data_IF_064114646322
#
_entry.id   IF_064114646322
#
_cell.length_a   1.000
_cell.length_b   1.000
_cell.length_c   1.000
_cell.angle_alpha   90.00
_cell.angle_beta   90.00
_cell.angle_gamma   90.00
#
_symmetry.space_group_name_H-M   'P 1'
#
loop_
_entity.id
_entity.type
_entity.pdbx_description
1 polymer ?
#
# COMPACT_ATOMS: atom_id res chain seq x y z
N UNK A 1 -22.62 -3.11 -10.82
CA UNK A 1 -22.00 -1.96 -10.25
C UNK A 1 -20.58 -2.64 -10.29
N UNK A 2 -19.24 -2.11 -10.93
CA UNK A 2 -18.36 -2.46 -10.10
C UNK A 2 -17.38 -2.33 -9.13
N UNK A 3 -16.91 -2.77 -8.65
CA UNK A 3 -16.32 -2.82 -7.16
C UNK A 3 -14.82 -2.50 -7.54
N UNK A 4 -15.21 -1.00 -7.56
CA UNK A 4 -13.30 -0.27 -7.71
C UNK A 4 -12.73 -1.07 -6.61
N UNK A 5 -11.84 -1.32 -7.78
CA UNK A 5 -10.42 -1.65 -7.31
C UNK A 5 -10.13 -1.22 -6.54
N UNK A 6 -9.63 -1.20 -5.21
CA UNK A 6 -8.53 -0.61 -4.48
C UNK A 6 -7.56 -0.44 -5.08
N UNK A 7 -6.79 1.32 -5.27
CA UNK A 7 -5.62 1.74 -5.85
C UNK A 7 -4.63 1.57 -4.73
N UNK A 8 -3.50 1.98 -5.08
CA UNK A 8 -2.51 2.81 -4.30
C UNK A 8 -2.86 4.09 -3.37
N UNK A 9 -3.43 4.90 -4.53
CA UNK A 9 -3.91 5.98 -3.54
C UNK A 9 -4.49 5.60 -2.17
N UNK A 10 -5.62 4.35 -2.55
CA UNK A 10 -6.56 4.05 -1.14
C UNK A 10 -5.72 3.54 -0.14
N UNK A 11 -4.66 2.91 -0.64
CA UNK A 11 -3.49 2.16 0.80
C UNK A 11 -3.12 3.06 1.43
N UNK A 12 -2.13 4.32 0.21
CA UNK A 12 -1.60 5.50 0.71
C UNK A 12 -2.50 6.28 1.65
N UNK A 13 -3.63 6.37 1.69
CA UNK A 13 -4.44 7.34 2.57
C UNK A 13 -4.84 6.59 3.82
N UNK A 14 -5.25 5.13 3.55
CA UNK A 14 -5.28 4.42 4.81
C UNK A 14 -4.61 4.07 5.47
N UNK A 15 -3.13 4.07 5.14
CA UNK A 15 -2.04 3.74 5.49
C UNK A 15 -1.02 4.96 5.94
N UNK A 16 -1.86 6.05 5.98
CA UNK A 16 -1.13 7.52 6.31
C UNK A 16 0.44 8.23 6.16
N UNK A 17 0.49 7.51 4.60
CA UNK A 17 2.01 7.45 4.01
C UNK A 17 1.37 8.56 2.67
N UNK A 18 2.60 8.76 1.71
CA UNK A 18 2.72 9.09 0.48
C UNK A 18 2.75 7.69 -0.32
N UNK A 19 2.29 7.82 -1.74
CA UNK A 19 1.70 7.00 -2.48
C UNK A 19 3.23 5.93 -3.28
N UNK A 20 3.90 7.31 -2.89
CA UNK A 20 5.81 6.77 -3.33
C UNK A 20 6.31 6.04 -2.44
N UNK A 21 5.93 6.26 -1.09
CA UNK A 21 6.39 5.29 0.27
C UNK A 21 5.59 4.17 0.21
N UNK A 22 4.11 3.59 -0.33
CA UNK A 22 3.93 2.63 -0.66
C UNK A 22 4.51 1.93 -1.89
N UNK A 23 5.08 2.56 -3.21
CA UNK A 23 5.43 1.95 -3.83
C UNK A 23 6.86 1.63 -3.50
N UNK A 24 7.89 2.20 -2.76
CA UNK A 24 8.79 1.81 -2.24
C UNK A 24 9.04 0.52 -1.09
N UNK A 25 7.79 0.43 -0.24
CA UNK A 25 7.18 -0.93 0.18
C UNK A 25 7.22 -2.10 -0.61
N UNK A 26 6.44 -1.98 -1.23
CA UNK A 26 6.27 -3.15 -2.33
C UNK A 26 7.02 -3.63 -3.30
N UNK A 27 8.23 -2.25 -3.87
CA UNK A 27 9.57 -2.42 -4.18
C UNK A 27 10.68 -3.10 -3.35
N UNK A 28 10.55 -3.19 -2.01
CA UNK A 28 11.55 -3.50 -0.94
C UNK A 28 12.14 -2.92 -1.08
N UNK A 29 11.88 -1.16 -1.15
CA UNK A 29 13.46 -0.06 -1.34
C UNK A 29 14.09 0.43 -0.12
N UNK A 30 15.42 0.48 0.29
CA UNK A 30 15.57 0.60 1.62
C UNK A 30 15.29 2.38 1.26
N UNK A 31 14.68 2.70 2.70
CA UNK A 31 14.15 4.13 3.34
C UNK A 31 12.48 3.84 4.03
N UNK A 32 12.21 2.88 3.80
CA UNK A 32 10.92 2.95 4.45
C UNK A 32 11.16 1.96 5.75
N UNK A 33 10.80 2.00 6.99
CA UNK A 33 10.84 1.79 8.11
C UNK A 33 9.95 0.23 8.04
N UNK A 34 10.21 -1.04 8.58
CA UNK A 34 9.57 -2.10 8.91
C UNK A 34 8.17 -2.02 9.44
N UNK A 35 8.14 -0.98 10.52
CA UNK A 35 6.87 -0.75 11.13
C UNK A 35 5.72 -0.20 9.99
N UNK A 36 6.54 0.92 8.61
CA UNK A 36 5.74 1.26 8.09
C UNK A 36 5.52 0.31 6.79
N UNK A 37 6.34 -0.50 6.01
CA UNK A 37 6.16 -1.45 5.39
C UNK A 37 4.55 -2.40 6.03
N UNK A 38 4.41 -2.94 7.09
CA UNK A 38 3.66 -3.74 7.83
C UNK A 38 2.28 -3.70 7.63
N UNK A 39 2.19 -1.76 8.23
CA UNK A 39 1.26 -1.07 8.31
C UNK A 39 0.74 -1.18 7.05
N UNK A 40 1.51 -0.79 5.90
CA UNK A 40 1.24 -0.66 4.08
C UNK A 40 1.06 -2.14 3.59
N UNK A 41 1.23 -3.39 3.88
CA UNK A 41 0.68 -4.52 3.93
C UNK A 41 -0.01 -5.00 4.22
N UNK A 42 -0.46 -4.35 5.73
CA UNK A 42 -1.90 -4.86 6.40
C UNK A 42 -3.11 -4.19 5.69
N UNK A 43 -2.69 -2.90 5.67
CA UNK A 43 -3.91 -1.82 4.95
C UNK A 43 -4.24 -2.49 3.73
N UNK A 44 -3.22 -2.67 2.51
CA UNK A 44 -3.33 -3.51 1.21
C UNK A 44 -3.90 -4.65 1.26
N UNK A 45 -3.88 -5.55 2.04
CA UNK A 45 -4.70 -7.11 2.53
C UNK A 45 -6.32 -6.61 3.08
N UNK A 46 -6.19 -5.75 4.12
CA UNK A 46 -7.61 -5.57 4.30
C UNK A 46 -8.29 -4.58 3.37
N UNK A 47 -8.25 -3.75 2.51
CA UNK A 47 -8.84 -3.24 0.97
C UNK A 47 -8.99 -4.76 -0.43
N UNK A 48 -8.28 -5.85 -0.16
CA UNK A 48 -8.58 -6.24 -0.97
C UNK A 48 -7.86 -6.11 -2.02
N UNK A 49 -6.61 -5.09 -1.53
CA UNK A 49 -5.57 -5.09 -2.87
C UNK A 49 -4.07 -5.97 -3.13
N UNK A 50 -4.36 -5.71 -4.50
CA UNK A 50 -2.93 -6.67 -4.48
C UNK A 50 -2.37 -5.89 -5.54
N UNK A 51 -1.19 -5.26 -5.52
CA UNK A 51 -0.44 -5.08 -6.76
C UNK A 51 0.03 -5.97 -7.64
N UNK A 52 -0.69 -5.91 -8.88
CA UNK A 52 -0.43 -6.42 -9.92
C UNK A 52 1.11 -6.29 -10.47
N UNK A 53 2.05 -6.90 -10.28
CA UNK A 53 3.37 -7.23 -10.68
C UNK A 53 3.48 -7.82 -12.05
#
# INVERSE_FOLDING_TARGET
>A
MAKARATIADVARAAGVSKGLVSFALNDRPGVSAHTRDRILAVAKDLGWSPSV
#
